data_IF_020750051065
#
_entry.id   IF_020750051065
#
_cell.length_a   1.000
_cell.length_b   1.000
_cell.length_c   1.000
_cell.angle_alpha   90.00
_cell.angle_beta   90.00
_cell.angle_gamma   90.00
#
_symmetry.space_group_name_H-M   'P 1'
#
loop_
_entity.id
_entity.type
_entity.pdbx_description
1 polymer ?
#
# COMPACT_ATOMS: atom_id res chain seq x y z
N UNK A 1 -1.41 4.39 19.55
CA UNK A 1 -1.52 3.15 19.61
C UNK A 1 -0.87 2.27 18.02
N UNK A 2 -1.79 3.32 17.07
CA UNK A 2 -0.63 2.57 15.94
C UNK A 2 0.70 1.72 15.41
N UNK A 3 1.46 3.53 15.70
CA UNK A 3 2.90 3.06 15.99
C UNK A 3 3.76 3.15 16.86
N UNK A 4 3.06 2.79 17.73
CA UNK A 4 3.43 2.36 19.51
C UNK A 4 2.98 0.57 19.73
N UNK A 5 2.21 0.39 18.77
CA UNK A 5 1.80 -1.23 19.36
C UNK A 5 1.42 -1.87 17.79
N UNK A 6 0.43 -0.99 17.09
CA UNK A 6 -0.26 -2.14 15.97
C UNK A 6 1.03 -2.49 15.07
N UNK A 7 1.73 -1.73 14.36
CA UNK A 7 2.87 -1.08 13.65
C UNK A 7 3.79 -2.10 13.99
N UNK A 8 4.33 -1.89 15.11
CA UNK A 8 5.80 -3.19 15.85
C UNK A 8 5.47 -4.13 15.68
N UNK A 9 4.14 -4.74 16.33
CA UNK A 9 3.60 -6.05 16.19
C UNK A 9 3.41 -6.90 14.60
N UNK A 10 2.64 -6.08 13.20
CA UNK A 10 2.65 -6.45 12.36
C UNK A 10 3.99 -6.43 11.88
N UNK A 11 4.76 -5.63 12.14
CA UNK A 11 6.13 -5.63 11.30
C UNK A 11 7.00 -6.67 12.06
N UNK A 12 7.05 -7.44 13.27
CA UNK A 12 7.27 -8.40 13.92
C UNK A 12 6.98 -9.55 13.00
N UNK A 13 6.21 -9.91 12.40
CA UNK A 13 5.24 -10.92 11.60
C UNK A 13 5.74 -10.97 10.48
N UNK A 14 5.95 -9.97 9.61
CA UNK A 14 6.76 -9.80 8.40
C UNK A 14 7.88 -9.71 8.24
N UNK A 15 8.96 -9.49 9.43
CA UNK A 15 10.20 -9.87 9.19
C UNK A 15 10.21 -10.99 9.70
N UNK A 16 9.84 -11.88 10.45
CA UNK A 16 10.12 -13.26 10.68
C UNK A 16 9.68 -14.06 9.27
N UNK A 17 8.71 -13.53 8.61
CA UNK A 17 8.68 -14.48 6.96
C UNK A 17 9.89 -14.08 6.39
N UNK A 18 10.29 -13.03 5.96
CA UNK A 18 11.08 -12.50 5.59
C UNK A 18 12.60 -13.67 5.78
N UNK A 19 12.66 -13.34 7.42
CA UNK A 19 14.07 -14.65 7.80
C UNK A 19 13.89 -15.88 6.93
N UNK A 20 13.04 -16.57 6.88
CA UNK A 20 13.12 -17.90 6.18
C UNK A 20 13.45 -17.92 4.58
N UNK A 21 14.98 -17.91 4.36
CA UNK A 21 15.09 -18.54 2.91
C UNK A 21 14.43 -19.74 2.78
N UNK A 22 13.34 -19.54 1.69
CA UNK A 22 12.07 -20.26 0.93
C UNK A 22 13.31 -21.44 -0.20
N UNK A 23 13.92 -20.48 -0.70
CA UNK A 23 15.02 -21.85 -1.84
C UNK A 23 15.67 -22.93 -0.91
N UNK A 24 16.12 -22.89 0.08
CA UNK A 24 16.90 -23.67 0.94
C UNK A 24 16.51 -24.44 1.84
N UNK A 25 14.89 -23.99 2.25
CA UNK A 25 14.28 -24.84 2.87
C UNK A 25 13.67 -26.53 2.86
N UNK A 26 13.86 -26.82 3.81
CA UNK A 26 13.47 -28.42 4.17
C UNK A 26 12.09 -28.89 4.10
N UNK A 27 11.12 -29.98 3.50
CA UNK A 27 9.54 -30.28 3.47
C UNK A 27 9.07 -29.82 4.76
N UNK A 28 9.36 -30.56 5.91
CA UNK A 28 9.66 -30.44 7.65
C UNK A 28 9.47 -29.12 7.87
N UNK A 29 10.66 -28.08 7.38
CA UNK A 29 10.55 -26.72 7.68
C UNK A 29 9.67 -25.95 7.21
N UNK A 30 9.10 -26.06 5.81
CA UNK A 30 8.15 -25.75 4.79
C UNK A 30 6.85 -26.19 5.71
N UNK A 31 6.55 -27.00 5.75
CA UNK A 31 5.19 -27.20 6.81
C UNK A 31 5.05 -26.09 7.98
N UNK A 32 6.15 -26.46 8.74
CA UNK A 32 5.85 -25.52 9.81
C UNK A 32 5.80 -24.35 9.63
N UNK A 33 6.42 -23.84 8.63
CA UNK A 33 6.38 -22.39 8.21
C UNK A 33 5.29 -21.75 7.54
N UNK A 34 4.71 -22.45 6.59
CA UNK A 34 3.22 -22.80 6.44
C UNK A 34 2.24 -22.52 7.64
N UNK A 35 2.38 -23.23 9.14
CA UNK A 35 1.42 -23.22 9.54
C UNK A 35 1.63 -21.97 10.51
N UNK A 36 2.93 -21.41 10.77
CA UNK A 36 3.42 -20.37 11.68
C UNK A 36 2.97 -18.84 10.39
N UNK A 37 2.55 -18.79 9.04
CA UNK A 37 2.51 -18.23 8.63
C UNK A 37 0.70 -18.16 8.40
N UNK A 38 0.04 -19.60 8.31
CA UNK A 38 -1.52 -19.52 8.30
C UNK A 38 -1.89 -18.75 10.16
N UNK A 39 -1.06 -19.10 11.13
CA UNK A 39 -1.44 -18.30 12.37
C UNK A 39 -1.17 -17.30 12.34
N UNK A 40 -0.08 -16.12 11.75
CA UNK A 40 0.44 -15.10 11.83
C UNK A 40 -0.42 -13.99 11.02
N UNK A 41 -1.17 -14.95 9.78
CA UNK A 41 -2.50 -14.03 9.00
C UNK A 41 -3.69 -13.65 9.84
N UNK A 42 -4.11 -15.02 10.57
CA UNK A 42 -5.07 -14.56 11.51
C UNK A 42 -5.26 -13.58 12.36
N UNK A 43 -3.68 -13.36 12.89
CA UNK A 43 -3.65 -12.45 13.97
C UNK A 43 -3.49 -11.52 13.05
N UNK A 44 -2.85 -10.71 12.40
CA UNK A 44 -2.71 -9.52 11.36
C UNK A 44 -3.94 -9.93 11.12
N UNK A 45 -4.89 -10.15 10.16
CA UNK A 45 -6.43 -9.57 10.08
C UNK A 45 -6.99 -9.59 10.98
N UNK A 46 -7.01 -10.27 12.15
CA UNK A 46 -7.51 -9.88 13.21
C UNK A 46 -7.07 -8.37 14.10
N UNK A 47 -5.91 -7.86 13.87
CA UNK A 47 -5.66 -6.54 13.71
C UNK A 47 -6.27 -5.62 12.84
N UNK A 48 -6.11 -5.90 11.62
CA UNK A 48 -6.78 -4.93 10.33
C UNK A 48 -8.30 -5.13 10.99
N UNK A 49 -9.35 -5.70 11.27
CA UNK A 49 -10.45 -5.49 11.81
C UNK A 49 -10.75 -4.64 12.69
N UNK A 50 -9.66 -4.74 14.28
CA UNK A 50 -9.71 -4.19 15.32
C UNK A 50 -9.76 -2.66 14.93
N UNK A 51 -8.50 -2.21 14.03
CA UNK A 51 -8.32 -0.75 13.72
C UNK A 51 -9.10 -0.08 13.30
N UNK A 52 -10.27 -0.85 13.06
CA UNK A 52 -11.39 0.38 12.07
C UNK A 52 -11.14 1.35 11.81
N UNK A 53 -9.89 1.81 10.53
CA UNK A 53 -9.51 2.76 9.90
C UNK A 53 -10.49 3.97 8.98
N UNK A 54 -11.54 3.41 8.91
CA UNK A 54 -12.66 4.42 8.23
C UNK A 54 -13.85 4.98 9.44
N UNK A 55 -13.45 4.96 10.84
CA UNK A 55 -14.54 5.08 11.61
C UNK A 55 -14.46 6.62 11.50
N UNK A 56 -13.27 7.59 12.26
CA UNK A 56 -12.75 8.35 12.00
C UNK A 56 -13.48 9.37 11.27
N UNK A 57 -13.20 9.28 10.01
CA UNK A 57 -14.14 10.12 8.59
C UNK A 57 -15.30 10.13 8.65
N UNK A 58 -16.11 8.48 8.96
CA UNK A 58 -17.00 8.73 8.95
C UNK A 58 -17.96 9.67 10.25
N UNK A 59 -17.55 9.78 11.14
CA UNK A 59 -18.12 10.59 12.65
C UNK A 59 -17.81 11.97 12.19
N UNK A 60 -16.44 12.45 11.88
CA UNK A 60 -16.53 13.59 11.13
C UNK A 60 -17.32 14.06 10.21
N UNK A 61 -17.95 13.37 8.97
CA UNK A 61 -18.84 13.85 8.37
C UNK A 61 -20.17 13.77 8.60
N UNK A 62 -20.58 12.89 10.01
CA UNK A 62 -21.85 13.17 10.51
C UNK A 62 -22.03 14.13 11.31
N UNK A 63 -20.72 14.23 11.52
CA UNK A 63 -20.85 15.72 12.81
C UNK A 63 -21.00 17.11 11.96
N UNK A 64 -20.59 17.26 10.71
CA UNK A 64 -20.29 18.06 10.05
C UNK A 64 -21.99 18.35 9.11
N UNK A 65 -22.10 17.56 8.92
CA UNK A 65 -23.89 17.50 8.72
C UNK A 65 -24.48 18.11 9.54
N UNK A 66 -24.56 17.73 11.36
CA UNK A 66 -25.20 17.96 12.15
C UNK A 66 -25.14 19.48 12.59
N UNK A 67 -23.47 19.87 12.12
CA UNK A 67 -23.75 21.27 12.41
C UNK A 67 -24.18 22.59 11.34
N UNK A 68 -23.75 21.97 9.71
CA UNK A 68 -24.34 23.04 8.61
C UNK A 68 -25.80 22.26 7.65
N UNK A 69 -26.00 20.98 8.26
CA UNK A 69 -27.31 20.65 7.53
C UNK A 69 -27.36 19.16 6.89
N UNK A 70 -27.93 18.33 6.64
CA UNK A 70 -27.85 17.28 6.03
C UNK A 70 -27.53 17.43 4.47
N UNK A 71 -27.88 18.56 3.60
CA UNK A 71 -27.51 18.90 2.23
C UNK A 71 -26.35 19.47 2.16
N UNK A 72 -25.69 20.02 2.79
CA UNK A 72 -24.54 20.58 3.24
C UNK A 72 -23.37 20.31 2.24
N UNK A 73 -22.33 20.69 1.10
CA UNK A 73 -21.66 20.45 0.31
C UNK A 73 -20.82 19.46 1.10
N UNK A 74 -20.03 18.16 1.00
CA UNK A 74 -19.79 17.42 1.13
C UNK A 74 -18.33 17.58 0.38
N UNK A 75 -18.05 18.13 -0.58
CA UNK A 75 -16.52 18.20 -0.98
C UNK A 75 -15.71 19.01 -0.58
N UNK A 76 -16.46 19.93 0.61
CA UNK A 76 -15.87 20.54 2.22
C UNK A 76 -15.01 19.78 2.79
N UNK A 77 -16.01 18.27 2.75
CA UNK A 77 -15.45 17.31 4.40
C UNK A 77 -14.30 16.54 3.52
N UNK A 78 -14.16 16.71 1.79
CA UNK A 78 -12.83 15.89 1.44
C UNK A 78 -11.64 16.83 1.14
N UNK A 79 -12.06 18.44 0.88
CA UNK A 79 -10.72 19.45 1.18
C UNK A 79 -10.41 19.20 2.89
N UNK A 80 -11.01 19.04 3.59
CA UNK A 80 -10.24 18.85 5.14
C UNK A 80 -9.65 18.08 5.35
N UNK A 81 -9.46 17.12 4.71
CA UNK A 81 -8.73 15.95 5.05
C UNK A 81 -7.82 15.49 4.56
N UNK A 82 -7.47 16.24 2.83
CA UNK A 82 -6.57 15.89 1.34
C UNK A 82 -5.25 16.53 2.07
N UNK A 83 -4.23 16.07 1.24
CA UNK A 83 -3.17 16.44 1.42
C UNK A 83 -2.13 15.91 2.63
N UNK A 84 -2.76 14.91 3.11
CA UNK A 84 -2.05 14.66 4.47
C UNK A 84 -0.85 13.22 4.43
N UNK A 85 0.29 13.46 4.66
CA UNK A 85 1.09 12.20 4.68
C UNK A 85 0.81 10.75 4.67
N UNK A 86 1.15 10.12 3.78
CA UNK A 86 0.80 8.90 4.10
C UNK A 86 1.57 7.98 3.01
N UNK A 87 1.89 6.36 3.37
CA UNK A 87 2.76 5.17 2.70
C UNK A 87 2.07 5.27 1.22
N UNK A 88 1.12 5.63 0.19
CA UNK A 88 0.46 6.04 -0.97
C UNK A 88 1.42 6.96 -1.67
N UNK A 89 1.17 8.29 -0.61
CA UNK A 89 1.94 9.89 -1.26
C UNK A 89 3.14 9.87 -1.36
N UNK A 90 4.12 8.54 0.10
CA UNK A 90 5.42 8.52 -0.20
C UNK A 90 5.37 7.37 -1.68
N UNK A 91 5.27 6.25 -1.68
CA UNK A 91 5.14 5.65 -2.81
C UNK A 91 5.15 6.73 -4.25
N UNK A 92 4.38 7.57 -4.19
CA UNK A 92 4.08 7.83 -5.85
C UNK A 92 4.68 9.08 -6.15
N UNK A 93 5.75 9.68 -4.12
CA UNK A 93 6.81 10.50 -4.84
C UNK A 93 8.27 9.87 -5.35
N UNK A 94 8.30 8.51 -4.56
CA UNK A 94 9.27 7.34 -4.68
C UNK A 94 9.16 7.00 -6.13
N UNK A 95 8.27 6.79 -7.35
CA UNK A 95 7.89 6.19 -8.34
C UNK A 95 7.81 7.41 -8.97
N UNK A 96 8.13 8.84 -8.93
CA UNK A 96 7.84 10.01 -9.70
C UNK A 96 9.52 10.01 -9.83
N UNK A 97 9.87 9.99 -8.55
CA UNK A 97 11.49 10.26 -8.07
C UNK A 97 12.22 9.31 -9.04
N UNK A 98 11.91 8.45 -9.13
CA UNK A 98 12.82 7.12 -10.06
C UNK A 98 12.34 7.12 -11.66
N UNK A 99 11.06 7.94 -11.63
CA UNK A 99 10.95 8.19 -13.70
C UNK A 99 11.78 9.34 -13.81
N UNK A 100 12.31 10.23 -13.09
CA UNK A 100 13.53 11.81 -13.52
C UNK A 100 14.95 10.88 -13.92
N UNK A 101 15.19 9.94 -13.67
CA UNK A 101 16.18 8.80 -13.65
C UNK A 101 16.41 7.81 -14.86
N UNK A 102 15.04 8.07 -15.49
CA UNK A 102 14.88 6.75 -16.55
C UNK A 102 15.79 7.55 -17.84
N UNK A 103 16.55 6.50 -18.43
CA UNK A 103 17.42 6.99 -19.71
C UNK A 103 15.91 6.74 -20.83
N UNK A 104 16.99 7.83 -22.08
CA UNK A 104 16.04 7.62 -23.30
C UNK A 104 15.54 6.17 -23.63
N UNK A 105 16.41 5.24 -23.99
CA UNK A 105 16.24 3.73 -23.89
C UNK A 105 14.65 3.12 -23.31
N UNK A 106 14.35 3.67 -22.21
CA UNK A 106 12.97 3.26 -21.26
C UNK A 106 11.82 4.06 -22.15
N UNK A 107 12.30 5.12 -22.88
CA UNK A 107 10.73 5.56 -22.68
C UNK A 107 9.78 5.27 -23.92
N UNK A 108 10.52 4.46 -24.60
CA UNK A 108 9.38 4.23 -25.73
C UNK A 108 9.43 2.69 -26.13
N UNK A 109 8.74 2.27 -26.83
CA UNK A 109 8.65 0.56 -27.34
C UNK A 109 8.38 -0.19 -26.43
N UNK A 110 7.89 -1.58 -26.91
CA UNK A 110 7.81 -2.88 -25.74
C UNK A 110 8.57 -3.06 -24.28
N UNK A 111 7.67 -3.12 -23.99
CA UNK A 111 8.71 -2.83 -22.26
C UNK A 111 10.01 -3.73 -21.90
N UNK A 112 9.42 -5.05 -22.67
CA UNK A 112 10.36 -6.33 -22.49
C UNK A 112 11.80 -5.52 -23.17
N UNK A 113 11.23 -5.13 -23.95
CA UNK A 113 13.22 -4.83 -25.54
C UNK A 113 13.55 -3.21 -24.40
N UNK A 114 12.29 -2.47 -23.51
CA UNK A 114 12.84 -1.28 -23.22
C UNK A 114 14.05 -2.12 -21.63
N UNK A 115 13.82 -2.88 -21.36
CA UNK A 115 14.36 -3.72 -20.13
C UNK A 115 15.26 -4.06 -20.45
N UNK A 116 15.54 -4.99 -21.57
CA UNK A 116 16.50 -5.82 -21.88
C UNK A 116 17.61 -4.81 -22.84
N UNK A 117 17.56 -3.57 -23.10
CA UNK A 117 17.82 -2.43 -23.76
C UNK A 117 18.78 -1.41 -22.39
N UNK A 118 17.74 -1.34 -21.61
CA UNK A 118 18.59 -0.86 -20.19
C UNK A 118 19.90 -1.76 -19.62
N UNK A 119 19.79 -2.61 -19.50
CA UNK A 119 20.71 -3.79 -19.21
C UNK A 119 22.10 -3.99 -19.95
N UNK A 120 21.93 -3.07 -20.91
CA UNK A 120 23.32 -2.73 -22.16
C UNK A 120 24.19 -1.83 -21.62
N UNK A 121 23.49 -0.50 -21.35
CA UNK A 121 24.02 0.34 -20.97
C UNK A 121 24.38 0.49 -19.67
N UNK A 122 25.31 1.65 -19.16
CA UNK A 122 25.68 1.92 -17.69
C UNK A 122 24.74 2.15 -16.85
N UNK A 123 24.00 3.81 -17.63
CA UNK A 123 23.02 3.97 -16.91
C UNK A 123 21.94 3.54 -17.04
N UNK A 124 21.13 2.66 -17.54
CA UNK A 124 20.10 1.75 -17.41
C UNK A 124 20.45 0.72 -16.54
N UNK A 125 21.69 0.15 -16.16
CA UNK A 125 22.08 -0.85 -14.96
C UNK A 125 21.30 0.21 -13.85
N UNK A 126 22.27 1.03 -13.46
CA UNK A 126 22.20 2.38 -12.87
C UNK A 126 20.16 2.44 -12.40
N UNK A 127 19.18 2.62 -13.65
CA UNK A 127 18.49 2.67 -13.37
C UNK A 127 17.69 0.80 -12.75
N UNK A 128 18.04 0.18 -13.44
CA UNK A 128 17.34 -1.25 -12.76
C UNK A 128 17.81 -1.36 -11.38
N UNK A 129 18.79 -1.13 -11.16
CA UNK A 129 19.39 -1.48 -9.38
C UNK A 129 18.37 0.10 -8.74
N UNK A 130 18.27 1.44 -9.02
CA UNK A 130 16.99 2.17 -8.30
C UNK A 130 15.84 1.61 -8.25
N UNK A 131 15.32 0.74 -9.60
CA UNK A 131 14.15 -0.26 -9.84
C UNK A 131 13.52 -1.21 -8.85
N UNK A 132 15.00 -2.03 -8.62
CA UNK A 132 14.87 -3.40 -7.49
C UNK A 132 14.82 -2.52 -6.27
N UNK A 133 15.38 -1.35 -5.93
CA UNK A 133 15.22 -0.71 -4.26
C UNK A 133 14.11 -0.04 -4.29
N UNK A 134 13.32 0.55 -5.06
CA UNK A 134 12.03 0.78 -5.13
C UNK A 134 11.08 -0.68 -5.25
N UNK A 135 11.13 -1.26 -5.57
CA UNK A 135 10.54 -2.85 -5.97
C UNK A 135 10.46 -3.64 -4.36
N UNK A 136 11.81 -3.53 -3.30
CA UNK A 136 12.18 -3.98 -2.68
C UNK A 136 11.49 -3.63 -1.50
N UNK A 137 11.32 -2.36 -1.71
CA UNK A 137 10.20 -1.12 -0.77
C UNK A 137 8.85 -1.64 -0.83
N UNK A 138 8.31 -1.51 -2.25
CA UNK A 138 7.04 -0.97 -2.34
C UNK A 138 6.25 -2.33 -3.03
N UNK A 139 7.25 -3.00 -3.19
CA UNK A 139 6.84 -3.97 -4.39
C UNK A 139 5.99 -5.23 -4.40
N UNK A 140 6.09 -5.50 -2.55
CA UNK A 140 4.90 -6.63 -1.89
C UNK A 140 3.23 -6.24 -2.41
N UNK A 141 3.31 -4.99 -2.78
CA UNK A 141 1.72 -4.64 -3.79
C UNK A 141 1.81 -5.55 -4.50
N UNK A 142 0.40 -5.55 -5.06
CA UNK A 142 0.14 -6.00 -6.56
C UNK A 142 -1.19 -4.89 -7.00
N UNK A 143 -1.14 -4.48 -8.12
CA UNK A 143 -2.71 -4.26 -8.79
C UNK A 143 -3.82 -4.69 -8.52
N UNK A 144 -3.77 -5.94 -8.26
CA UNK A 144 -5.16 -6.54 -7.50
C UNK A 144 -4.35 -7.47 -6.46
N UNK A 145 -5.43 -7.75 -4.74
CA UNK A 145 -5.67 -7.86 -4.35
C UNK A 145 -5.81 -9.72 -3.67
N UNK A 146 -5.12 -10.20 -3.46
CA UNK A 146 -5.07 -11.74 -3.12
C UNK A 146 -4.08 -12.34 -3.69
N UNK A 147 -4.01 -13.54 -2.92
CA UNK A 147 -2.91 -14.72 -2.83
C UNK A 147 -2.55 -15.10 -4.17
N UNK A 148 -4.01 -15.15 -5.40
CA UNK A 148 -3.49 -15.54 -6.67
C UNK A 148 -3.07 -14.60 -7.63
N UNK A 149 -2.87 -13.27 -7.17
CA UNK A 149 -2.22 -12.40 -8.09
C UNK A 149 -0.53 -12.26 -7.64
N UNK A 150 -0.36 -11.76 -9.26
CA UNK A 150 1.46 -11.77 -9.01
C UNK A 150 1.56 -10.21 -8.33
N UNK A 151 2.42 -10.14 -7.41
CA UNK A 151 3.08 -8.74 -6.77
C UNK A 151 4.03 -8.00 -7.90
N UNK A 152 4.28 -6.80 -7.61
CA UNK A 152 5.27 -6.13 -8.23
C UNK A 152 6.56 -6.50 -8.40
N UNK A 153 7.14 -7.43 -7.58
CA UNK A 153 8.25 -7.97 -7.25
C UNK A 153 8.36 -9.09 -7.95
N UNK A 154 7.22 -9.90 -8.33
CA UNK A 154 6.96 -11.19 -9.02
C UNK A 154 7.00 -10.64 -10.58
N UNK A 155 6.14 -9.83 -10.67
CA UNK A 155 6.22 -9.09 -12.34
C UNK A 155 6.09 -7.63 -11.91
N UNK A 156 6.76 -6.59 -12.54
CA UNK A 156 7.36 -5.33 -12.72
C UNK A 156 6.76 -4.43 -13.66
N UNK A 157 5.96 -5.24 -14.56
CA UNK A 157 5.03 -4.76 -15.41
C UNK A 157 4.03 -3.45 -15.24
N UNK A 158 3.29 -3.35 -14.36
CA UNK A 158 2.74 -2.49 -13.84
C UNK A 158 3.64 -1.23 -13.22
N UNK A 159 4.64 -1.39 -12.91
CA UNK A 159 5.41 -0.43 -12.15
C UNK A 159 6.29 0.76 -13.54
N UNK A 160 6.82 -0.36 -14.34
CA UNK A 160 7.05 0.03 -15.72
C UNK A 160 6.51 0.81 -16.79
N UNK A 161 4.84 0.53 -16.69
CA UNK A 161 3.58 1.05 -17.24
C UNK A 161 4.00 2.47 -16.29
N UNK A 162 3.49 2.75 -15.24
CA UNK A 162 3.24 3.87 -14.53
C UNK A 162 4.85 4.75 -14.40
N UNK A 163 5.82 4.37 -14.33
CA UNK A 163 7.12 4.76 -14.80
C UNK A 163 6.82 6.03 -16.24
N UNK A 164 6.63 5.03 -17.36
CA UNK A 164 6.74 6.10 -18.47
C UNK A 164 4.97 7.14 -18.82
N UNK A 165 4.45 6.74 -17.96
CA UNK A 165 3.45 7.14 -17.41
C UNK A 165 3.52 8.90 -16.98
N UNK A 166 4.46 8.87 -15.75
CA UNK A 166 5.27 9.80 -15.41
C UNK A 166 5.90 10.48 -16.17
N UNK A 167 6.86 10.02 -17.00
CA UNK A 167 7.80 10.18 -17.87
C UNK A 167 6.51 11.23 -18.77
N UNK A 168 5.66 10.73 -19.39
CA UNK A 168 4.75 11.21 -20.80
C UNK A 168 3.81 12.77 -20.46
N UNK A 169 3.97 12.95 -18.99
CA UNK A 169 2.97 13.78 -18.12
C UNK A 169 3.61 14.32 -16.88
N UNK A 170 5.14 15.28 -17.22
CA UNK A 170 5.74 15.88 -16.79
C UNK A 170 5.75 16.67 -16.04
N UNK A 171 4.19 17.68 -15.99
CA UNK A 171 3.58 18.78 -15.33
C UNK A 171 2.83 18.15 -14.00
N UNK A 172 2.13 16.58 -13.70
CA UNK A 172 1.82 15.92 -12.88
C UNK A 172 2.88 15.83 -11.58
N UNK A 173 3.54 16.76 -11.02
CA UNK A 173 4.79 16.82 -10.06
C UNK A 173 3.45 15.90 -8.87
N UNK A 174 3.83 15.15 -8.29
CA UNK A 174 3.21 14.40 -7.28
C UNK A 174 2.87 15.29 -5.88
N UNK A 175 4.13 16.05 -5.49
CA UNK A 175 4.71 17.31 -4.58
C UNK A 175 4.02 18.02 -4.79
N UNK A 176 4.33 18.79 -5.85
CA UNK A 176 3.01 20.08 -6.52
C UNK A 176 1.95 20.01 -6.23
N UNK A 177 1.33 18.80 -6.54
CA UNK A 177 -0.29 18.14 -6.61
C UNK A 177 -0.38 18.48 -4.66
N UNK A 178 0.38 17.58 -3.86
CA UNK A 178 0.32 17.15 -2.36
C UNK A 178 0.53 18.86 -1.74
N UNK A 179 1.17 19.70 -2.54
CA UNK A 179 1.64 20.75 -1.61
C UNK A 179 -0.11 21.97 -1.72
N UNK A 180 -0.23 21.78 -2.89
CA UNK A 180 -1.91 22.33 -3.42
C UNK A 180 -2.62 21.85 -2.76
N UNK A 181 -2.59 20.21 -2.45
CA UNK A 181 -3.90 20.18 -1.63
C UNK A 181 -3.95 20.27 -0.09
N UNK A 182 -2.77 20.90 0.37
CA UNK A 182 -2.68 20.73 1.60
C UNK A 182 -2.98 22.25 2.00
N UNK A 183 -2.70 23.26 0.60
CA UNK A 183 -2.93 24.54 1.00
C UNK A 183 -4.62 24.64 0.84
N UNK A 184 -5.22 24.48 -0.13
CA UNK A 184 -6.64 24.21 -0.14
C UNK A 184 -7.57 23.47 0.92
N UNK A 185 -6.77 22.38 1.69
CA UNK A 185 -7.13 22.08 2.73
C UNK A 185 -7.28 23.17 4.57
N UNK A 186 -6.26 23.91 4.24
CA UNK A 186 -5.66 25.22 5.27
C UNK A 186 -6.78 26.33 5.15
N UNK A 187 -6.93 26.69 3.88
CA UNK A 187 -8.01 27.34 3.35
C UNK A 187 -9.63 27.40 3.70
N UNK A 188 -9.60 25.90 3.76
CA UNK A 188 -11.40 25.04 3.74
C UNK A 188 -11.36 24.91 5.00
N UNK A 189 -10.33 24.68 5.89
CA UNK A 189 -10.08 24.87 7.87
C UNK A 189 -10.40 26.01 7.97
N UNK A 190 -10.05 27.31 7.47
CA UNK A 190 -10.06 28.60 8.16
C UNK A 190 -11.53 29.10 7.72
N UNK A 191 -11.73 28.99 6.71
CA UNK A 191 -13.38 29.48 6.49
C UNK A 191 -14.17 28.52 6.86
N UNK A 192 -14.41 27.14 7.88
CA UNK A 192 -15.39 26.50 8.39
C UNK A 192 -14.90 26.98 9.90
N UNK A 193 -13.61 27.06 9.70
CA UNK A 193 -13.69 27.48 11.39
C UNK A 193 -13.64 28.99 11.57
N UNK A 194 -14.48 29.53 10.91
CA UNK A 194 -15.02 31.32 10.40
C UNK A 194 -16.04 31.41 10.39
N UNK A 195 -16.99 30.49 10.33
CA UNK A 195 -18.65 30.07 10.15
C UNK A 195 -18.87 29.55 11.48
N UNK A 196 -18.07 28.85 12.30
CA UNK A 196 -18.15 28.19 13.83
C UNK A 196 -18.19 29.11 14.58
N UNK A 197 -17.36 29.83 14.27
CA UNK A 197 -17.18 31.34 15.58
C UNK A 197 -18.39 31.45 16.36
N UNK A 198 -19.34 31.88 15.67
CA UNK A 198 -20.85 31.88 16.32
C UNK A 198 -21.47 31.28 17.22
N UNK A 199 -20.27 29.44 16.96
CA UNK A 199 -21.12 28.34 17.74
C UNK A 199 -20.95 28.23 19.00
N UNK A 200 -21.31 27.56 19.78
CA UNK A 200 -21.13 27.04 21.09
C UNK A 200 -19.84 26.84 21.21
N UNK A 201 -18.66 27.10 22.06
CA UNK A 201 -17.51 26.24 22.41
C UNK A 201 -17.27 24.78 22.12
N UNK A 202 -18.07 24.00 22.49
CA UNK A 202 -18.28 22.56 22.77
C UNK A 202 -17.91 22.38 21.91
N UNK A 203 -19.02 22.90 20.85
CA UNK A 203 -19.38 22.40 19.43
C UNK A 203 -18.53 22.76 18.31
N UNK A 204 -17.58 23.49 18.47
CA UNK A 204 -15.80 23.77 18.55
C UNK A 204 -15.15 22.72 18.00
N UNK A 205 -14.89 22.54 19.79
CA UNK A 205 -14.24 21.45 20.30
C UNK A 205 -14.29 20.06 19.74
N UNK A 206 -15.32 19.57 19.65
CA UNK A 206 -15.97 18.62 19.13
C UNK A 206 -15.51 18.45 17.65
N UNK A 207 -15.50 19.83 16.70
CA UNK A 207 -15.35 19.59 15.50
C UNK A 207 -13.69 19.02 15.28
N UNK A 208 -13.26 20.19 15.89
CA UNK A 208 -11.11 20.06 16.33
C UNK A 208 -10.98 18.57 16.69
N UNK A 209 -11.21 17.92 17.32
CA UNK A 209 -11.54 16.10 17.69
C UNK A 209 -11.93 15.38 16.79
N UNK A 210 -12.83 15.31 16.41
CA UNK A 210 -13.40 14.96 15.24
C UNK A 210 -12.68 15.42 13.60
N UNK A 211 -12.00 16.15 13.73
CA UNK A 211 -11.42 16.36 12.10
C UNK A 211 -9.69 15.80 12.66
N UNK A 212 -9.09 15.89 13.90
CA UNK A 212 -8.04 15.42 13.94
C UNK A 212 -8.08 13.42 14.23
N UNK A 213 -9.39 13.30 14.56
CA UNK A 213 -9.30 11.74 14.46
C UNK A 213 -9.90 11.20 12.76
N UNK A 214 -10.28 11.98 12.00
CA UNK A 214 -10.35 11.69 10.39
C UNK A 214 -9.37 11.97 9.78
N UNK A 215 -8.35 12.65 10.22
CA UNK A 215 -7.04 12.65 10.21
C UNK A 215 -6.39 11.81 9.61
N UNK A 216 -6.04 11.15 11.13
CA UNK A 216 -5.59 9.94 11.38
C UNK A 216 -6.56 8.65 10.90
N UNK A 217 -7.28 8.71 10.83
CA UNK A 217 -8.17 7.63 10.18
C UNK A 217 -7.99 7.57 8.33
N UNK A 218 -7.61 8.69 7.81
CA UNK A 218 -7.28 8.90 6.42
C UNK A 218 -5.51 8.43 6.16
N UNK A 219 -4.80 8.85 7.17
CA UNK A 219 -3.48 7.81 6.83
C UNK A 219 -3.24 6.97 7.33
N UNK A 220 -4.05 5.71 8.18
CA UNK A 220 -4.58 4.71 8.60
C UNK A 220 -4.87 3.59 7.77
N UNK A 221 -6.12 4.51 6.64
CA UNK A 221 -6.48 4.10 6.28
C UNK A 221 -5.65 3.16 4.64
N UNK A 222 -4.72 4.04 4.20
CA UNK A 222 -3.56 4.18 3.41
C UNK A 222 -2.32 3.27 3.92
N UNK A 223 -2.10 3.71 4.91
CA UNK A 223 -0.90 2.78 5.88
C UNK A 223 -1.08 0.91 6.57
N UNK A 224 -2.19 0.76 6.57
CA UNK A 224 -2.93 -0.56 6.81
C UNK A 224 -2.69 -1.23 5.96
N UNK A 225 -3.22 -0.73 4.67
CA UNK A 225 -3.03 -1.23 3.04
C UNK A 225 -1.95 -1.50 2.77
N UNK A 226 -0.82 -0.74 2.79
CA UNK A 226 0.39 -0.82 2.88
C UNK A 226 1.07 -2.33 4.00
N UNK A 227 1.12 -2.27 4.77
CA UNK A 227 1.82 -2.50 5.94
C UNK A 227 1.00 -4.40 6.60
N UNK A 228 -0.52 -4.18 6.06
CA UNK A 228 -1.49 -5.35 6.40
C UNK A 228 -1.65 -6.11 4.77
N UNK A 229 -2.61 -5.55 3.73
CA UNK A 229 -3.23 -6.10 2.88
C UNK A 229 -2.13 -6.63 2.54
N UNK A 230 -1.23 -5.63 1.68
CA UNK A 230 -0.49 -5.87 0.58
C UNK A 230 0.45 -6.74 1.02
N UNK A 231 1.16 -5.88 2.07
CA UNK A 231 2.98 -6.95 2.76
C UNK A 231 2.75 -8.13 3.31
N UNK A 232 1.35 -8.62 4.34
CA UNK A 232 1.11 -9.63 4.81
C UNK A 232 0.62 -10.83 3.37
N UNK A 233 0.01 -10.44 2.74
CA UNK A 233 -0.50 -10.98 1.43
C UNK A 233 0.43 -11.50 0.72
N UNK A 234 1.28 -10.70 0.12
CA UNK A 234 2.51 -10.77 -0.79
C UNK A 234 3.55 -11.91 0.28
N UNK A 235 3.53 -11.71 1.40
CA UNK A 235 4.87 -13.08 1.71
C UNK A 235 4.31 -14.38 2.01
N UNK A 236 2.58 -14.41 2.68
CA UNK A 236 2.19 -15.63 2.80
C UNK A 236 2.46 -16.35 1.37
N UNK A 237 1.89 -15.42 0.07
CA UNK A 237 2.13 -16.02 -1.51
C UNK A 237 3.24 -16.47 -1.38
N UNK A 238 4.42 -16.31 -1.67
CA UNK A 238 5.49 -16.58 -1.61
C UNK A 238 5.63 -17.84 -0.55
N UNK A 239 4.82 -17.88 0.61
CA UNK A 239 5.35 -19.06 1.18
C UNK A 239 4.39 -20.19 0.52
N UNK A 240 3.50 -19.88 0.77
CA UNK A 240 2.61 -20.99 -0.68
C UNK A 240 2.89 -21.32 -2.14
N UNK A 241 3.17 -20.02 -2.70
CA UNK A 241 3.98 -21.01 -4.07
C UNK A 241 4.76 -21.55 -3.64
N UNK A 242 5.88 -21.40 -2.86
CA UNK A 242 7.03 -22.92 -2.36
C UNK A 242 6.28 -23.86 -2.40
N UNK A 243 5.31 -23.76 -1.53
CA UNK A 243 4.46 -25.15 -1.37
C UNK A 243 4.23 -25.78 -3.00
N UNK A 244 3.35 -24.65 -3.61
CA UNK A 244 2.92 -25.31 -5.05
C UNK A 244 4.18 -26.68 -5.89
N UNK A 245 5.06 -25.17 -5.80
CA UNK A 245 6.29 -25.56 -6.71
C UNK A 245 6.87 -27.16 -5.45
N UNK A 246 6.69 -27.45 -4.73
CA UNK A 246 6.53 -29.11 -4.74
C UNK A 246 5.81 -29.99 -4.69
N UNK A 247 4.46 -29.75 -4.66
CA UNK A 247 3.32 -30.00 -5.13
C UNK A 247 3.66 -30.28 -6.89
N UNK A 248 4.32 -29.20 -7.65
CA UNK A 248 3.73 -29.83 -8.87
C UNK A 248 5.49 -30.65 -9.40
N UNK A 249 6.59 -30.34 -8.28
CA UNK A 249 7.46 -30.77 -8.70
C UNK A 249 7.42 -32.65 -8.46
N UNK A 250 5.92 -32.85 -7.72
CA UNK A 250 5.95 -34.30 -7.05
C UNK A 250 4.80 -34.91 -8.26
N UNK A 251 4.29 -33.87 -9.22
CA UNK A 251 2.94 -34.21 -10.19
C UNK A 251 1.74 -34.36 -9.55
N UNK A 252 1.45 -33.72 -8.10
CA UNK A 252 0.60 -33.57 -7.26
C UNK A 252 -0.66 -32.51 -8.21
N UNK A 253 -0.23 -31.16 -8.57
CA UNK A 253 -0.55 -30.24 -8.96
C UNK A 253 0.23 -29.86 -10.36
N UNK A 254 -0.55 -29.60 -11.76
CA UNK A 254 -0.42 -29.44 -13.01
C UNK A 254 1.35 -28.04 -13.06
N UNK A 255 1.19 -27.41 -12.71
CA UNK A 255 1.37 -26.17 -11.76
C UNK A 255 1.72 -25.51 -10.50
N UNK A 256 3.11 -24.55 -10.00
CA UNK A 256 3.22 -24.09 -8.61
C UNK A 256 1.57 -23.11 -8.46
N UNK A 257 1.04 -22.67 -9.23
CA UNK A 257 -0.01 -21.67 -8.98
C UNK A 257 -1.25 -22.39 -8.33
N UNK A 258 -1.53 -23.86 -8.83
CA UNK A 258 -2.87 -24.25 -8.59
C UNK A 258 -2.62 -24.52 -7.29
N UNK A 259 -1.82 -24.35 -6.15
CA UNK A 259 -1.51 -24.29 -5.15
C UNK A 259 -2.73 -22.87 -4.23
N UNK A 260 -3.03 -22.17 -5.17
CA UNK A 260 -3.98 -20.88 -4.71
C UNK A 260 -5.45 -21.55 -4.92
N UNK A 261 -5.64 -22.89 -5.44
CA UNK A 261 -7.31 -23.18 -5.53
C UNK A 261 -7.26 -24.57 -4.23
N UNK A 262 -6.11 -24.59 -3.64
CA UNK A 262 -6.53 -25.25 -2.49
C UNK A 262 -6.82 -24.99 -1.12
N UNK A 263 -7.54 -25.89 -0.16
CA UNK A 263 -7.65 -24.94 0.99
C UNK A 263 -6.31 -25.39 1.69
N UNK A 264 -6.01 -24.76 2.77
CA UNK A 264 -4.69 -24.66 3.76
C UNK A 264 -4.76 -26.37 4.25
N UNK A 265 -5.54 -27.06 4.31
CA UNK A 265 -5.38 -27.99 5.26
C UNK A 265 -5.19 -29.22 4.00
N UNK A 266 -5.21 -28.90 2.76
CA UNK A 266 -5.28 -29.31 1.30
C UNK A 266 -3.68 -29.22 1.19
N UNK A 267 -2.84 -28.43 1.48
CA UNK A 267 -1.32 -27.48 1.22
C UNK A 267 -0.93 -28.51 2.42
N UNK A 268 -1.11 -28.59 3.35
CA UNK A 268 -0.52 -29.54 4.67
C UNK A 268 0.13 -30.66 4.66
#
# INVERSE_FOLDING_TARGET
HWHDEFLPEIQGYLDRWDAVDLESVTTTQLQRHIDETWDGLLQIWTLHFRLGSGHGRKAFTDYYKELFGEDTDLSVVHRLVQGLPNKTTTMGRALWDLSRHAPAEFAEGPIDDARAALAQSTAGKEFLDALNEFLTTYGHRGNHWGLQYPTWIEDPTPVLVMLRGCLADPERDPEAVFTAQAAEREQALSDVRAQLQGYPQKARDRFEILLDLAHVSEQLREDHNFWIDFSCTSRARRVMRTAGQRLAAANIVESAEDVFHLHIDEVR
#
